data_IF_180012603280
#
_entry.id   IF_180012603280
#
_cell.length_a   1.000
_cell.length_b   1.000
_cell.length_c   1.000
_cell.angle_alpha   90.00
_cell.angle_beta   90.00
_cell.angle_gamma   90.00
#
_symmetry.space_group_name_H-M   'P 1'
#
loop_
_entity.id
_entity.type
_entity.pdbx_description
1 polymer ?
#
# COMPACT_ATOMS: atom_id res chain seq x y z
N UNK A 1 -26.88 33.17 12.17
CA UNK A 1 -25.29 33.23 11.80
C UNK A 1 -24.58 31.57 12.04
N UNK A 2 -23.56 30.75 11.05
CA UNK A 2 -22.46 30.14 12.01
C UNK A 2 -21.75 30.94 12.78
N UNK A 3 -21.27 30.08 13.36
CA UNK A 3 -20.09 30.52 14.75
C UNK A 3 -19.13 30.87 13.58
N UNK A 4 -18.19 30.02 12.22
CA UNK A 4 -17.52 30.29 11.48
C UNK A 4 -17.12 31.64 11.07
N UNK A 5 -18.33 32.13 10.24
CA UNK A 5 -18.86 32.90 9.64
C UNK A 5 -17.91 34.56 10.73
N UNK A 6 -18.19 33.94 12.35
CA UNK A 6 -18.18 35.55 13.24
C UNK A 6 -16.76 35.17 13.22
N UNK A 7 -16.28 34.42 13.31
CA UNK A 7 -14.37 34.07 13.38
C UNK A 7 -13.37 35.30 12.59
N UNK A 8 -12.56 36.16 13.58
CA UNK A 8 -11.19 36.61 12.59
C UNK A 8 -10.01 35.61 12.69
N UNK A 9 -9.88 34.94 11.52
CA UNK A 9 -9.41 33.99 11.15
C UNK A 9 -8.11 34.92 10.61
N UNK A 10 -7.79 36.28 10.02
CA UNK A 10 -6.67 37.43 10.10
C UNK A 10 -6.07 36.90 11.46
N UNK A 11 -6.10 37.45 12.16
CA UNK A 11 -5.22 36.68 13.86
C UNK A 11 -4.91 35.54 14.39
N UNK A 12 -5.28 34.47 13.03
CA UNK A 12 -4.43 32.84 13.88
C UNK A 12 -4.08 33.06 12.71
N UNK A 13 -2.49 32.54 13.75
CA UNK A 13 -1.27 32.25 12.65
C UNK A 13 -1.11 30.53 12.10
N UNK A 14 -1.65 30.51 10.99
CA UNK A 14 -1.97 29.45 10.25
C UNK A 14 -0.43 28.76 9.84
N UNK A 15 -0.35 27.17 10.13
CA UNK A 15 0.86 26.27 10.02
C UNK A 15 0.89 26.36 8.55
N UNK A 16 2.30 26.24 7.72
CA UNK A 16 2.70 26.58 6.43
C UNK A 16 2.46 24.72 6.09
N UNK A 17 2.64 25.09 4.63
CA UNK A 17 2.71 23.52 4.06
C UNK A 17 1.85 22.48 4.44
N UNK A 18 0.90 22.33 5.27
CA UNK A 18 0.04 21.72 5.51
C UNK A 18 -1.65 22.09 5.06
N UNK A 19 -2.22 20.80 6.25
CA UNK A 19 -3.97 21.45 6.31
C UNK A 19 -3.80 21.76 7.91
N UNK A 20 -4.46 23.01 8.16
CA UNK A 20 -4.36 23.35 9.89
C UNK A 20 -5.70 22.97 10.35
N UNK A 21 -5.68 22.26 11.43
CA UNK A 21 -6.78 21.99 12.28
C UNK A 21 -6.94 23.38 12.92
N UNK A 22 -8.25 23.54 13.57
CA UNK A 22 -8.49 24.66 14.55
C UNK A 22 -9.73 23.78 15.51
N UNK A 23 -9.07 23.53 16.81
CA UNK A 23 -9.65 23.14 17.62
C UNK A 23 -10.71 23.96 18.69
N UNK A 24 -11.49 24.19 18.64
CA UNK A 24 -12.31 24.95 19.63
C UNK A 24 -11.96 23.91 21.21
N UNK A 25 -11.87 25.02 21.94
CA UNK A 25 -11.65 24.57 23.34
C UNK A 25 -12.58 25.22 24.47
N UNK A 26 -13.32 24.78 25.36
CA UNK A 26 -13.41 25.93 26.33
C UNK A 26 -12.12 26.10 27.47
N UNK A 27 -12.31 27.39 27.77
CA UNK A 27 -10.83 27.90 28.53
C UNK A 27 -10.49 27.12 29.63
N UNK A 28 -11.54 26.61 30.25
CA UNK A 28 -11.87 25.59 31.61
C UNK A 28 -11.18 24.17 31.25
N UNK A 29 -11.28 23.68 29.88
CA UNK A 29 -10.41 22.02 29.59
C UNK A 29 -9.11 22.46 29.08
N UNK A 30 -8.71 23.87 28.50
CA UNK A 30 -7.48 24.28 28.34
C UNK A 30 -6.33 23.92 29.46
N UNK A 31 -5.67 22.76 29.54
CA UNK A 31 -4.79 22.05 30.52
C UNK A 31 -3.54 23.05 29.65
N UNK A 32 -2.72 23.31 30.84
CA UNK A 32 -1.27 23.77 30.27
C UNK A 32 -0.28 23.51 29.29
N UNK A 33 -0.85 21.84 29.04
CA UNK A 33 0.02 21.23 28.17
C UNK A 33 -0.08 21.20 26.65
N UNK A 34 -1.63 22.02 26.03
CA UNK A 34 -1.98 22.28 24.87
C UNK A 34 -1.17 22.90 24.43
N UNK A 35 -0.11 22.75 23.26
CA UNK A 35 0.83 23.43 22.38
C UNK A 35 -0.19 24.51 21.82
N UNK A 36 -0.03 25.75 21.84
CA UNK A 36 -0.39 27.13 20.73
C UNK A 36 -1.92 26.68 21.00
N UNK A 37 -2.48 26.80 22.42
CA UNK A 37 -4.07 27.53 22.81
C UNK A 37 -3.67 29.02 22.83
N UNK A 38 -5.00 29.45 21.69
CA UNK A 38 -4.96 31.19 21.49
C UNK A 38 -6.10 32.00 21.88
N UNK A 39 -6.55 32.83 21.77
CA UNK A 39 -7.64 33.32 22.00
C UNK A 39 -8.66 33.46 21.11
N UNK A 40 -9.75 33.17 20.88
CA UNK A 40 -10.66 33.40 20.04
C UNK A 40 -10.66 34.84 19.57
N UNK A 41 -10.77 35.59 18.72
CA UNK A 41 -11.09 36.69 18.47
C UNK A 41 -12.42 36.77 17.05
N UNK A 42 -13.04 37.81 16.92
CA UNK A 42 -14.09 37.66 16.68
C UNK A 42 -14.30 38.97 15.87
N UNK A 43 -14.87 39.01 14.41
CA UNK A 43 -15.21 39.92 13.72
C UNK A 43 -16.56 40.39 13.96
N UNK A 44 -17.26 39.66 13.87
CA UNK A 44 -18.95 39.43 14.47
C UNK A 44 -19.03 39.17 15.42
N UNK A 45 -20.68 39.42 16.27
CA UNK A 45 -21.36 38.45 16.93
C UNK A 45 -22.06 38.00 16.58
N UNK A 46 -22.04 36.47 16.78
CA UNK A 46 -22.77 35.70 16.74
C UNK A 46 -24.30 35.66 17.02
N UNK A 47 -24.91 35.48 16.37
CA UNK A 47 -27.05 35.65 16.62
C UNK A 47 -27.06 35.31 17.79
N UNK A 48 -27.63 36.11 18.58
CA UNK A 48 -28.48 35.93 20.47
C UNK A 48 -29.58 34.50 20.18
N UNK A 49 -29.68 34.18 19.01
CA UNK A 49 -30.44 32.66 19.02
C UNK A 49 -29.27 31.54 18.55
N UNK A 50 -28.14 31.96 18.57
CA UNK A 50 -26.92 30.68 18.44
C UNK A 50 -26.83 30.16 19.89
N UNK A 51 -26.35 28.72 19.60
CA UNK A 51 -26.25 28.07 20.59
C UNK A 51 -24.35 28.26 21.61
N UNK A 52 -23.83 29.13 20.34
CA UNK A 52 -22.56 29.83 21.14
C UNK A 52 -21.93 30.94 21.79
N UNK A 53 -23.40 31.39 21.26
CA UNK A 53 -23.25 33.26 22.15
C UNK A 53 -23.23 32.96 23.50
N UNK A 54 -23.70 31.98 24.40
CA UNK A 54 -23.26 32.11 26.08
C UNK A 54 -22.32 31.78 26.10
N UNK A 55 -21.39 30.78 25.58
CA UNK A 55 -20.04 30.53 25.62
C UNK A 55 -18.65 31.19 24.42
N UNK A 56 -19.31 32.19 24.10
CA UNK A 56 -18.14 32.60 22.88
C UNK A 56 -16.78 33.39 23.43
N UNK A 57 -17.33 33.65 24.64
CA UNK A 57 -16.19 34.72 25.69
C UNK A 57 -15.33 33.40 26.03
N UNK A 58 -16.10 32.22 26.15
CA UNK A 58 -14.95 31.14 26.94
C UNK A 58 -14.62 30.59 25.93
N UNK A 59 -14.33 30.55 24.94
CA UNK A 59 -13.83 29.38 23.91
C UNK A 59 -12.11 30.05 23.30
N UNK A 60 -11.33 29.48 23.72
CA UNK A 60 -10.05 29.04 22.94
C UNK A 60 -9.90 28.64 21.86
N UNK A 61 -8.79 28.24 20.77
CA UNK A 61 -8.70 27.93 19.30
C UNK A 61 -7.30 27.40 19.73
N UNK A 62 -7.23 25.95 19.31
CA UNK A 62 -5.84 25.37 19.54
C UNK A 62 -5.34 25.03 17.94
N UNK A 63 -4.41 25.49 18.02
CA UNK A 63 -3.93 25.19 16.55
C UNK A 63 -3.19 24.07 16.19
N UNK A 64 -2.85 23.10 15.61
CA UNK A 64 -2.50 21.63 15.15
C UNK A 64 -2.25 21.44 13.78
N UNK A 65 -1.41 20.82 13.15
CA UNK A 65 -1.56 19.84 12.02
C UNK A 65 -2.98 18.70 12.04
N UNK A 66 -3.51 18.74 11.07
CA UNK A 66 -4.35 17.63 10.66
C UNK A 66 -4.16 16.38 10.95
N UNK A 67 -4.25 15.58 11.78
CA UNK A 67 -4.30 14.25 11.89
C UNK A 67 -4.68 12.89 10.74
N UNK A 68 -5.41 14.00 9.87
CA UNK A 68 -6.13 13.24 9.48
C UNK A 68 -5.77 13.32 7.68
N UNK A 69 -5.36 14.42 7.51
CA UNK A 69 -4.77 15.08 6.35
C UNK A 69 -3.64 13.81 5.85
N UNK A 70 -3.73 13.70 4.07
CA UNK A 70 -2.56 12.86 3.67
C UNK A 70 -1.37 13.18 3.79
N UNK A 71 -0.48 12.52 4.11
CA UNK A 71 1.13 12.95 4.30
C UNK A 71 1.58 12.65 2.52
N UNK A 72 1.92 13.25 2.34
CA UNK A 72 2.85 12.86 1.06
C UNK A 72 3.92 12.87 1.33
N UNK A 73 4.88 11.64 1.34
CA UNK A 73 6.01 11.48 1.36
C UNK A 73 6.91 12.47 0.53
N UNK A 74 8.46 13.37 1.25
CA UNK A 74 8.84 14.35 0.45
C UNK A 74 9.99 13.41 -0.45
N UNK A 75 9.88 13.55 -1.85
CA UNK A 75 10.41 12.71 -2.82
C UNK A 75 11.49 13.44 -3.19
N UNK A 76 13.02 12.80 -3.15
CA UNK A 76 14.36 13.00 -3.22
C UNK A 76 15.64 12.28 -4.12
N UNK A 77 14.42 10.86 -4.68
CA UNK A 77 15.27 10.11 -4.73
C UNK A 77 15.99 10.32 -6.41
N UNK A 78 17.49 10.33 -6.64
CA UNK A 78 17.52 10.62 -7.54
C UNK A 78 17.31 9.43 -9.41
N UNK A 79 17.53 8.43 -8.65
CA UNK A 79 18.11 7.35 -9.09
C UNK A 79 16.89 6.40 -9.78
N UNK A 80 15.85 7.57 -9.67
CA UNK A 80 15.17 6.37 -10.56
C UNK A 80 14.07 7.56 -11.35
N UNK A 81 13.69 7.36 -12.66
CA UNK A 81 12.83 8.92 -13.77
C UNK A 81 11.76 8.68 -12.97
N UNK A 82 11.35 10.09 -12.71
CA UNK A 82 10.20 9.95 -12.23
C UNK A 82 8.58 10.72 -13.29
N UNK A 83 7.67 10.37 -13.04
CA UNK A 83 6.40 11.82 -13.81
C UNK A 83 5.68 12.42 -13.02
N UNK A 84 5.67 13.16 -13.36
CA UNK A 84 4.09 14.21 -13.33
C UNK A 84 2.65 13.64 -12.77
N UNK A 85 2.48 14.01 -11.79
CA UNK A 85 0.69 13.63 -11.76
C UNK A 85 0.03 14.15 -12.68
N UNK A 86 0.38 15.32 -13.40
CA UNK A 86 -0.21 16.28 -14.32
C UNK A 86 -0.29 14.86 -15.95
N UNK A 87 0.53 13.92 -15.91
CA UNK A 87 0.86 13.35 -17.23
C UNK A 87 -0.19 12.30 -16.95
N UNK A 88 -0.89 11.78 -15.79
CA UNK A 88 -1.65 10.60 -15.54
C UNK A 88 -3.08 10.49 -15.95
N UNK A 89 -3.69 9.77 -16.81
CA UNK A 89 -4.74 9.80 -17.31
C UNK A 89 -5.28 8.53 -16.50
N UNK A 90 -6.05 8.72 -15.79
CA UNK A 90 -6.78 7.39 -14.98
C UNK A 90 -8.17 7.08 -15.77
N UNK A 91 -8.29 5.55 -16.27
CA UNK A 91 -8.75 5.18 -17.01
C UNK A 91 -9.91 4.16 -16.88
N UNK A 92 -9.93 3.20 -15.79
CA UNK A 92 -10.55 2.57 -14.70
C UNK A 92 -9.68 2.55 -13.27
N UNK A 93 -10.81 2.43 -12.40
CA UNK A 93 -10.38 2.17 -10.95
C UNK A 93 -10.59 0.18 -11.23
N UNK A 94 -9.21 -0.22 -10.27
CA UNK A 94 -9.32 -1.68 -10.21
C UNK A 94 -9.71 -1.98 -8.75
N UNK A 95 -9.40 -1.27 -7.77
CA UNK A 95 -9.81 -1.52 -6.31
C UNK A 95 -9.41 -0.07 -5.63
N UNK A 96 -9.62 0.09 -4.21
CA UNK A 96 -9.45 1.75 -3.50
C UNK A 96 -8.24 2.19 -3.86
N UNK A 97 -8.00 3.21 -4.67
CA UNK A 97 -6.77 3.69 -4.56
C UNK A 97 -5.67 3.42 -5.81
N UNK A 98 -6.45 2.63 -6.68
CA UNK A 98 -5.45 1.63 -7.53
C UNK A 98 -6.64 1.69 -8.97
N UNK A 99 -5.67 2.08 -10.19
CA UNK A 99 -6.07 2.82 -11.48
C UNK A 99 -5.39 1.75 -12.47
N UNK A 100 -5.76 1.71 -13.45
CA UNK A 100 -5.38 1.72 -15.12
C UNK A 100 -5.30 2.96 -15.42
N UNK A 101 -4.33 3.43 -16.28
CA UNK A 101 -3.99 4.66 -16.42
C UNK A 101 -3.07 4.73 -18.03
N UNK A 102 -3.10 5.79 -18.29
CA UNK A 102 -2.48 5.89 -19.57
C UNK A 102 -1.49 7.25 -19.20
N UNK A 103 -0.10 7.20 -19.78
CA UNK A 103 0.61 8.45 -19.55
C UNK A 103 0.24 9.47 -21.24
N UNK A 104 0.00 10.48 -20.88
CA UNK A 104 0.03 11.74 -22.02
C UNK A 104 0.96 10.91 -22.48
N UNK A 105 0.45 10.97 -24.30
CA UNK A 105 1.48 10.77 -25.28
C UNK A 105 1.91 9.21 -25.51
N UNK A 106 1.45 8.72 -24.60
CA UNK A 106 1.74 7.09 -25.03
C UNK A 106 0.11 5.77 -24.74
N UNK A 107 0.20 5.22 -25.78
CA UNK A 107 -1.06 4.46 -25.27
C UNK A 107 -0.94 2.86 -24.65
N UNK A 108 0.04 2.92 -24.30
CA UNK A 108 0.44 1.77 -23.32
C UNK A 108 -0.15 2.31 -21.85
N UNK A 109 -0.96 0.82 -21.03
CA UNK A 109 -1.52 0.64 -20.39
C UNK A 109 -0.71 0.58 -18.48
N UNK A 110 -1.05 1.25 -17.82
CA UNK A 110 -0.29 0.91 -16.91
C UNK A 110 -1.48 0.91 -15.70
N UNK A 111 -0.43 0.36 -14.21
CA UNK A 111 -1.37 0.66 -13.10
C UNK A 111 -1.11 1.56 -12.53
N UNK A 112 -1.79 2.38 -11.92
CA UNK A 112 -1.13 3.95 -10.81
C UNK A 112 -1.75 3.15 -9.31
N UNK A 113 -0.59 2.98 -8.27
CA UNK A 113 -1.31 3.13 -7.10
C UNK A 113 -1.38 4.35 -6.52
N UNK A 114 -1.87 5.15 -5.75
CA UNK A 114 -2.20 6.30 -5.32
C UNK A 114 -2.01 6.15 -3.66
N UNK A 115 -1.14 7.70 -3.12
CA UNK A 115 -1.13 7.35 -2.04
C UNK A 115 -2.71 8.16 -1.64
N UNK A 116 -3.28 9.67 -2.11
CA UNK A 116 -4.54 9.60 -1.17
C UNK A 116 -5.57 8.98 -2.02
N UNK A 117 -5.77 8.13 -1.24
CA UNK A 117 -6.92 6.96 -1.52
C UNK A 117 -8.52 7.51 -0.44
N UNK A 118 -9.64 7.04 -0.62
CA UNK A 118 -10.61 7.14 0.37
C UNK A 118 -10.12 6.01 1.55
N UNK A 119 -10.54 6.67 2.32
CA UNK A 119 -10.52 5.85 3.80
C UNK A 119 -8.66 6.16 4.30
N UNK A 120 -8.06 7.16 3.68
CA UNK A 120 -6.86 7.14 4.47
C UNK A 120 -6.32 7.14 5.45
N UNK A 121 -5.05 6.25 5.82
CA UNK A 121 -4.74 6.72 7.07
C UNK A 121 -3.40 6.91 6.90
N UNK A 122 -3.07 7.51 8.11
CA UNK A 122 -1.26 7.97 7.97
C UNK A 122 -0.63 6.93 7.56
N UNK A 123 0.08 5.26 7.99
CA UNK A 123 0.36 4.61 7.66
C UNK A 123 0.41 3.93 5.98
N UNK A 124 -0.73 4.29 5.45
CA UNK A 124 -0.87 3.96 4.07
C UNK A 124 0.68 4.81 3.20
N UNK A 125 0.96 5.88 3.41
CA UNK A 125 2.05 6.78 2.80
C UNK A 125 3.12 5.83 3.25
N UNK A 126 3.40 5.49 4.34
CA UNK A 126 4.43 4.51 5.03
C UNK A 126 4.13 2.69 4.42
N UNK A 127 3.18 2.20 3.96
CA UNK A 127 2.86 1.44 2.71
C UNK A 127 3.62 1.35 1.67
N UNK A 128 3.25 2.77 1.29
CA UNK A 128 3.69 2.92 -0.37
C UNK A 128 5.07 3.06 -0.51
N UNK A 129 5.91 3.86 0.14
CA UNK A 129 7.20 4.11 0.41
C UNK A 129 7.84 2.76 0.73
N UNK A 130 7.40 1.93 1.38
CA UNK A 130 7.67 0.58 1.14
C UNK A 130 7.90 -0.21 0.12
N UNK A 131 6.61 0.02 -0.27
CA UNK A 131 6.72 -0.55 -1.69
C UNK A 131 7.28 -0.27 -3.11
N UNK A 132 7.54 1.15 -2.49
CA UNK A 132 8.35 1.51 -3.81
C UNK A 132 9.91 1.50 -3.44
N UNK A 133 10.79 1.32 -2.14
CA UNK A 133 11.50 0.80 -1.80
C UNK A 133 12.13 -0.86 -2.50
N UNK A 134 10.80 -1.35 -2.35
CA UNK A 134 11.10 -2.90 -2.41
C UNK A 134 11.33 -3.05 -3.94
N UNK A 135 10.31 -2.25 -4.84
CA UNK A 135 10.53 -2.05 -5.97
C UNK A 135 11.57 -1.47 -6.78
N UNK A 136 12.69 -0.81 -6.38
CA UNK A 136 13.73 -0.26 -6.53
C UNK A 136 14.62 -1.56 -6.55
N UNK A 137 14.59 -2.37 -5.11
CA UNK A 137 15.68 -3.15 -5.05
C UNK A 137 14.82 -4.72 -6.39
N UNK A 138 14.43 -4.31 -6.44
CA UNK A 138 13.54 -5.63 -7.55
C UNK A 138 13.31 -5.44 -8.63
N UNK A 139 14.01 -4.48 -8.86
CA UNK A 139 13.77 -4.15 -10.35
C UNK A 139 14.73 -4.84 -11.43
N UNK A 140 14.18 -5.50 -12.37
CA UNK A 140 14.96 -6.60 -13.29
C UNK A 140 14.88 -7.88 -12.85
N UNK A 141 14.07 -8.02 -11.69
CA UNK A 141 14.06 -9.50 -11.30
C UNK A 141 13.03 -9.94 -11.80
N UNK A 142 12.82 -11.04 -12.58
CA UNK A 142 12.22 -11.95 -13.10
C UNK A 142 10.70 -12.72 -12.16
N UNK A 143 9.92 -12.40 -12.71
CA UNK A 143 8.41 -12.57 -11.86
C UNK A 143 8.00 -11.98 -10.83
N UNK A 144 8.32 -10.57 -10.85
CA UNK A 144 8.32 -9.07 -9.90
C UNK A 144 7.23 -8.20 -10.96
N UNK A 145 6.41 -7.78 -10.39
CA UNK A 145 6.30 -6.41 -11.22
C UNK A 145 7.14 -5.24 -11.44
N UNK A 146 7.34 -5.18 -12.29
CA UNK A 146 8.07 -3.94 -12.82
C UNK A 146 7.60 -1.97 -12.39
N UNK A 147 8.25 -1.82 -11.61
CA UNK A 147 8.17 -0.13 -11.42
C UNK A 147 8.90 0.58 -12.71
N UNK A 148 7.56 1.38 -13.18
CA UNK A 148 7.74 2.18 -14.25
C UNK A 148 8.34 3.95 -13.88
N UNK A 149 7.90 4.09 -13.04
CA UNK A 149 7.97 6.03 -12.33
C UNK A 149 7.54 5.61 -11.32
N UNK A 150 8.06 6.67 -10.23
CA UNK A 150 7.15 7.40 -8.98
C UNK A 150 6.56 8.64 -9.48
N UNK A 151 5.70 8.70 -9.48
CA UNK A 151 4.70 9.72 -9.56
C UNK A 151 4.60 10.67 -8.51
N UNK A 152 4.98 12.17 -8.99
CA UNK A 152 5.00 12.95 -7.99
C UNK A 152 4.79 14.58 -8.53
N UNK A 153 4.47 15.20 -7.66
CA UNK A 153 3.86 16.83 -7.72
C UNK A 153 4.60 17.49 -7.22
N UNK A 154 4.33 18.66 -7.29
CA UNK A 154 4.93 19.90 -6.15
C UNK A 154 3.42 19.81 -4.83
N UNK A 155 4.24 19.91 -3.59
CA UNK A 155 3.56 19.92 -2.54
C UNK A 155 1.95 20.33 -2.47
N UNK A 156 0.82 19.34 -2.33
CA UNK A 156 -0.12 20.10 -2.48
C UNK A 156 -0.76 21.25 -1.56
N UNK A 157 0.07 21.28 -0.31
CA UNK A 157 -0.18 21.86 0.90
C UNK A 157 0.47 22.91 0.75
N UNK A 158 1.37 23.48 -0.63
CA UNK A 158 1.69 24.62 -0.42
C UNK A 158 1.30 26.44 0.02
N UNK A 159 1.67 26.80 1.30
CA UNK A 159 1.02 28.22 1.21
C UNK A 159 1.58 29.40 0.49
N UNK A 160 0.98 30.39 0.24
CA UNK A 160 1.69 31.67 -0.48
C UNK A 160 2.77 32.05 0.57
N UNK A 161 3.04 31.75 1.74
CA UNK A 161 4.08 32.42 2.14
C UNK A 161 5.42 31.86 1.57
N UNK A 162 5.56 30.13 1.06
CA UNK A 162 6.34 29.35 0.63
C UNK A 162 6.90 29.86 -0.27
N UNK A 163 8.27 30.27 -0.75
CA UNK A 163 8.87 30.44 -2.21
C UNK A 163 9.11 29.42 -3.76
N UNK A 164 8.46 29.50 -4.17
CA UNK A 164 8.59 28.32 -5.58
C UNK A 164 10.11 27.95 -5.82
N UNK A 165 11.26 28.99 -5.07
CA UNK A 165 12.40 27.85 -4.89
C UNK A 165 12.42 26.79 -4.08
N UNK A 166 11.66 26.52 -3.02
CA UNK A 166 11.53 25.86 -1.40
C UNK A 166 10.17 24.77 -1.89
N UNK A 167 9.39 25.14 -2.66
CA UNK A 167 8.56 23.99 -3.05
C UNK A 167 9.03 23.16 -3.19
N UNK A 168 8.51 21.72 -2.29
CA UNK A 168 9.21 20.60 -2.21
C UNK A 168 8.41 19.47 -3.08
N UNK A 169 9.39 18.84 -3.70
CA UNK A 169 8.34 17.34 -4.83
C UNK A 169 8.16 16.32 -3.78
N UNK A 170 6.86 16.07 -3.88
CA UNK A 170 6.23 14.91 -3.13
C UNK A 170 5.55 13.56 -3.79
N UNK A 171 6.02 12.36 -3.47
CA UNK A 171 5.66 11.17 -4.03
C UNK A 171 3.67 11.33 -3.97
N UNK A 172 3.09 11.25 -5.21
CA UNK A 172 1.65 11.18 -5.44
C UNK A 172 1.39 9.84 -5.07
N UNK A 173 2.18 8.44 -5.65
CA UNK A 173 1.88 7.24 -6.12
C UNK A 173 3.03 6.55 -6.81
N UNK A 174 2.77 5.00 -7.34
CA UNK A 174 3.97 4.53 -8.15
C UNK A 174 2.82 4.30 -9.43
N UNK A 175 3.70 4.07 -10.09
CA UNK A 175 3.34 3.86 -11.92
C UNK A 175 4.16 2.09 -12.12
N UNK A 176 3.44 1.57 -12.62
CA UNK A 176 3.90 -0.19 -12.76
C UNK A 176 3.14 -0.69 -13.70
N UNK A 177 3.90 -1.16 -14.63
CA UNK A 177 3.37 -2.21 -15.66
C UNK A 177 1.98 -3.04 -15.74
N UNK A 178 1.21 -2.99 -16.74
CA UNK A 178 0.26 -3.94 -16.12
C UNK A 178 0.11 -4.84 -17.01
N UNK A 179 -0.41 -5.84 -16.48
CA UNK A 179 -0.48 -7.17 -16.86
C UNK A 179 -2.17 -7.49 -16.96
N UNK A 180 -2.40 -7.83 -18.16
CA UNK A 180 -3.33 -8.06 -18.70
C UNK A 180 -4.29 -9.55 -18.96
N UNK A 181 -3.80 -10.35 -18.54
CA UNK A 181 -4.41 -11.66 -18.34
C UNK A 181 -4.52 -12.20 -17.57
N UNK A 182 -5.05 -11.58 -15.84
CA UNK A 182 -5.81 -11.64 -14.92
C UNK A 182 -4.77 -11.87 -13.64
N UNK A 183 -5.39 -12.58 -12.88
CA UNK A 183 -4.81 -13.23 -11.68
C UNK A 183 -5.09 -15.01 -11.51
N UNK A 184 -4.49 -15.22 -11.02
CA UNK A 184 -4.37 -17.02 -10.50
C UNK A 184 -5.34 -16.94 -9.45
N UNK A 185 -6.39 -16.19 -8.41
CA UNK A 185 -7.43 -16.47 -8.02
C UNK A 185 -8.63 -16.41 -8.84
N UNK A 186 -8.60 -15.64 -10.62
CA UNK A 186 -9.80 -15.48 -11.12
C UNK A 186 -9.57 -17.12 -12.19
N UNK A 187 -8.29 -17.57 -12.30
CA UNK A 187 -7.92 -18.72 -13.07
C UNK A 187 -8.27 -20.11 -12.29
N UNK A 188 -8.48 -19.99 -11.40
CA UNK A 188 -8.59 -20.78 -9.88
C UNK A 188 -10.11 -20.93 -10.04
N UNK A 189 -10.63 -20.00 -9.90
CA UNK A 189 -12.28 -19.71 -10.06
C UNK A 189 -12.95 -20.08 -11.05
N UNK A 190 -12.69 -20.17 -12.48
CA UNK A 190 -12.58 -20.57 -13.76
C UNK A 190 -12.89 -21.90 -13.43
N UNK A 191 -11.35 -22.59 -12.69
CA UNK A 191 -11.31 -24.32 -12.84
C UNK A 191 -11.22 -24.25 -14.28
N UNK A 192 -10.31 -23.73 -15.24
CA UNK A 192 -9.34 -24.23 -16.13
C UNK A 192 -8.54 -24.92 -16.14
N UNK A 193 -8.76 -26.14 -16.86
CA UNK A 193 -7.85 -27.49 -16.68
C UNK A 193 -6.78 -27.20 -17.60
N UNK A 194 -6.54 -26.36 -18.74
CA UNK A 194 -5.16 -26.26 -19.57
C UNK A 194 -4.58 -25.22 -19.53
N UNK A 195 -4.06 -25.17 -18.33
CA UNK A 195 -2.88 -23.84 -17.44
C UNK A 195 -1.75 -24.88 -17.38
N UNK A 196 -1.20 -23.92 -17.58
CA UNK A 196 0.82 -24.36 -16.82
C UNK A 196 0.80 -24.41 -15.31
N UNK A 197 -0.49 -24.87 -14.89
CA UNK A 197 -0.28 -25.01 -13.45
C UNK A 197 1.24 -24.93 -12.87
N UNK A 198 1.72 -26.15 -13.37
CA UNK A 198 3.49 -26.14 -12.48
C UNK A 198 4.35 -25.61 -13.16
N UNK A 199 4.25 -24.73 -13.95
CA UNK A 199 5.21 -24.15 -14.07
C UNK A 199 5.49 -22.19 -13.50
N UNK A 200 3.73 -22.32 -13.59
CA UNK A 200 3.43 -21.38 -12.40
C UNK A 200 4.19 -21.75 -10.89
N UNK A 201 3.66 -22.98 -10.77
CA UNK A 201 4.66 -23.13 -9.54
C UNK A 201 5.45 -22.94 -9.15
N UNK A 202 6.75 -23.26 -10.20
CA UNK A 202 7.75 -22.92 -10.27
C UNK A 202 8.00 -21.39 -10.03
N UNK A 203 7.41 -20.96 -10.93
CA UNK A 203 7.65 -19.22 -10.97
C UNK A 203 7.93 -18.90 -10.33
N UNK A 204 6.07 -19.08 -9.16
CA UNK A 204 6.02 -18.31 -8.05
C UNK A 204 7.09 -18.88 -6.82
N UNK A 205 7.47 -19.95 -6.71
CA UNK A 205 8.36 -20.16 -5.76
C UNK A 205 10.04 -19.60 -5.92
N UNK A 206 10.05 -19.55 -7.51
CA UNK A 206 11.40 -18.90 -7.93
C UNK A 206 11.51 -17.38 -7.31
N UNK A 207 10.26 -17.27 -7.45
CA UNK A 207 9.90 -15.68 -7.05
C UNK A 207 10.45 -15.32 -5.67
N UNK A 208 9.45 -15.78 -5.01
CA UNK A 208 9.24 -15.68 -3.87
C UNK A 208 10.82 -16.26 -2.87
N UNK A 209 11.79 -16.94 -3.27
CA UNK A 209 13.00 -17.68 -2.68
C UNK A 209 13.79 -16.04 -3.58
N UNK A 210 13.69 -15.60 -4.41
CA UNK A 210 14.44 -14.32 -4.67
C UNK A 210 14.25 -13.15 -3.62
N UNK A 211 13.21 -13.09 -3.35
CA UNK A 211 12.35 -11.88 -2.44
C UNK A 211 13.06 -12.06 -0.90
N UNK A 212 12.96 -13.64 -0.92
CA UNK A 212 13.31 -13.84 0.79
C UNK A 212 14.82 -13.72 0.99
N UNK A 213 15.89 -14.32 -0.39
CA UNK A 213 17.48 -13.61 -0.22
C UNK A 213 17.84 -12.30 -0.56
N UNK A 214 16.61 -11.50 -0.78
CA UNK A 214 17.29 -9.98 -0.45
C UNK A 214 16.55 -9.61 0.95
N UNK A 215 16.54 -10.36 1.79
CA UNK A 215 15.75 -9.81 2.61
C UNK A 215 14.00 -9.53 2.85
N UNK A 216 13.28 -9.60 1.88
CA UNK A 216 12.15 -9.01 1.39
C UNK A 216 11.38 -9.91 2.10
N UNK A 217 10.18 -10.21 2.81
CA UNK A 217 9.12 -10.93 2.59
C UNK A 217 7.43 -10.08 2.13
N UNK A 218 6.72 -10.91 1.73
CA UNK A 218 5.45 -10.48 0.61
C UNK A 218 4.35 -10.17 2.15
N UNK A 219 4.50 -11.53 3.06
CA UNK A 219 3.29 -11.23 4.05
C UNK A 219 1.96 -11.26 3.85
N UNK A 220 1.65 -10.90 2.44
CA UNK A 220 0.01 -11.17 2.15
C UNK A 220 0.20 -11.76 0.68
N UNK A 221 0.87 -12.93 0.65
CA UNK A 221 0.78 -13.82 -0.41
C UNK A 221 -0.54 -14.59 -0.82
N UNK A 222 -0.84 -14.22 -1.81
CA UNK A 222 -2.33 -15.13 -2.37
C UNK A 222 -2.58 -14.76 -3.78
N UNK A 223 -3.21 -15.82 -4.02
CA UNK A 223 -3.55 -15.67 -5.51
C UNK A 223 -3.93 -14.72 -5.85
N UNK A 224 -4.58 -13.70 -5.84
CA UNK A 224 -5.55 -12.52 -5.89
C UNK A 224 -3.58 -11.57 -6.47
N UNK A 225 -2.68 -12.07 -5.65
CA UNK A 225 -1.44 -10.46 -5.87
C UNK A 225 -0.50 -11.84 -6.63
N UNK A 226 -0.81 -12.70 -7.56
CA UNK A 226 -0.37 -13.24 -8.51
C UNK A 226 -0.93 -13.00 -10.20
N UNK A 227 -0.34 -12.01 -10.75
CA UNK A 227 -0.73 -11.63 -12.18
C UNK A 227 0.02 -12.37 -13.29
N UNK A 228 -0.91 -12.52 -14.56
CA UNK A 228 -0.16 -13.14 -15.88
C UNK A 228 0.14 -11.88 -16.29
N UNK A 229 1.60 -12.12 -17.07
CA UNK A 229 2.35 -11.21 -18.08
C UNK A 229 1.40 -11.30 -19.39
N UNK A 230 1.23 -10.40 -19.98
CA UNK A 230 0.39 -9.90 -21.12
C UNK A 230 1.06 -10.91 -22.25
N UNK A 231 2.38 -11.11 -22.61
CA UNK A 231 3.32 -11.70 -23.13
C UNK A 231 3.36 -13.18 -23.44
N UNK A 232 3.82 -13.61 -22.40
CA UNK A 232 3.94 -15.11 -22.37
C UNK A 232 2.92 -16.30 -21.00
N UNK A 233 1.80 -14.97 -20.46
CA UNK A 233 1.39 -16.29 -19.19
C UNK A 233 2.11 -16.12 -18.08
N UNK A 234 3.22 -15.42 -18.04
CA UNK A 234 4.27 -15.73 -17.05
C UNK A 234 3.44 -14.79 -15.40
N UNK A 235 3.99 -15.76 -14.72
CA UNK A 235 2.98 -15.62 -13.19
C UNK A 235 4.35 -14.62 -12.80
N UNK A 236 3.78 -13.50 -12.14
CA UNK A 236 4.52 -12.30 -11.81
C UNK A 236 3.52 -11.62 -10.66
N UNK A 237 4.18 -11.38 -9.42
CA UNK A 237 4.29 -11.34 -7.85
C UNK A 237 3.75 -9.86 -7.99
N UNK A 238 2.97 -9.05 -7.42
CA UNK A 238 2.42 -8.17 -7.38
C UNK A 238 2.25 -7.59 -5.51
N UNK A 239 2.35 -6.36 -5.39
CA UNK A 239 1.53 -6.01 -4.00
C UNK A 239 3.00 -6.37 -2.95
N UNK A 240 3.93 -5.22 -3.51
CA UNK A 240 5.22 -5.93 -2.80
C UNK A 240 5.43 -5.31 -1.42
N UNK A 241 4.74 -4.29 -1.04
CA UNK A 241 4.95 -3.32 0.77
C UNK A 241 5.60 -4.54 1.37
N UNK A 242 4.95 -5.49 1.74
CA UNK A 242 5.89 -6.65 3.07
C UNK A 242 4.77 -5.86 4.18
N UNK A 243 4.12 -4.82 4.42
CA UNK A 243 3.96 -4.12 5.83
C UNK A 243 2.24 -3.59 5.10
N UNK A 244 1.69 -3.92 4.08
CA UNK A 244 0.55 -3.46 4.14
C UNK A 244 -0.68 -3.54 4.65
N UNK A 245 -0.36 -5.09 5.33
CA UNK A 245 -1.75 -5.78 6.05
C UNK A 245 -1.56 -7.26 5.28
N UNK A 246 -2.32 -7.91 6.21
CA UNK A 246 -2.18 -9.63 6.25
C UNK A 246 -3.47 -10.16 6.00
N UNK A 247 -3.82 -11.08 4.78
CA UNK A 247 -5.24 -11.42 4.63
C UNK A 247 -5.15 -12.85 5.99
N UNK A 248 -6.52 -13.10 6.55
CA UNK A 248 -6.18 -13.95 8.28
C UNK A 248 -6.09 -15.43 7.42
N UNK A 249 -6.58 -15.51 6.19
CA UNK A 249 -7.06 -16.51 5.61
C UNK A 249 -6.03 -17.49 5.00
N UNK A 250 -4.31 -16.40 4.33
CA UNK A 250 -3.38 -17.14 4.05
C UNK A 250 -2.25 -17.27 5.02
N UNK A 251 -2.76 -16.25 6.49
CA UNK A 251 -1.68 -16.13 7.82
C UNK A 251 -1.28 -18.23 8.06
N UNK A 252 -0.56 -18.38 8.60
CA UNK A 252 0.39 -19.40 9.27
C UNK A 252 -0.93 -19.87 10.64
N UNK A 253 -1.22 -20.89 11.17
CA UNK A 253 -1.40 -21.01 12.57
C UNK A 253 -1.29 -20.56 13.21
N UNK A 254 0.08 -19.61 13.60
CA UNK A 254 1.11 -19.41 14.60
C UNK A 254 0.92 -17.76 14.51
N UNK A 255 1.04 -17.32 12.85
CA UNK A 255 0.62 -15.51 12.89
C UNK A 255 -0.63 -15.54 13.26
N UNK A 256 -1.58 -16.06 12.90
CA UNK A 256 -2.90 -16.02 12.89
C UNK A 256 -3.17 -16.11 14.90
N UNK A 257 -2.49 -16.37 15.67
CA UNK A 257 -2.78 -16.12 16.65
C UNK A 257 -2.01 -14.80 17.70
N UNK A 258 -1.63 -13.62 16.39
CA UNK A 258 -0.50 -12.93 16.81
C UNK A 258 -1.90 -11.34 16.68
N UNK A 259 -1.54 -10.51 17.40
CA UNK A 259 -2.31 -9.33 17.21
C UNK A 259 -1.45 -8.47 16.11
N UNK A 260 -0.36 -8.60 16.34
CA UNK A 260 0.80 -7.89 15.33
C UNK A 260 1.54 -8.98 14.16
N UNK A 261 1.40 -9.63 13.48
CA UNK A 261 2.27 -10.50 12.60
C UNK A 261 2.99 -10.03 11.77
N UNK A 262 3.08 -8.76 11.33
CA UNK A 262 4.12 -7.91 10.67
C UNK A 262 5.31 -7.55 11.74
N UNK A 263 4.67 -7.01 13.28
CA UNK A 263 6.32 -6.87 14.11
C UNK A 263 7.05 -8.58 14.47
N UNK A 264 6.12 -9.35 14.02
CA UNK A 264 7.38 -10.65 13.99
C UNK A 264 8.80 -10.27 13.47
N UNK A 265 10.31 -11.33 13.67
CA UNK A 265 11.37 -11.34 13.44
C UNK A 265 10.92 -12.02 11.49
N UNK A 266 12.09 -11.55 10.67
CA UNK A 266 12.29 -12.21 9.67
C UNK A 266 12.05 -13.40 8.64
N UNK A 267 12.37 -14.13 9.86
CA UNK A 267 12.52 -15.34 10.13
C UNK A 267 11.36 -16.12 9.47
N UNK A 268 10.19 -15.54 11.60
CA UNK A 268 9.07 -15.70 11.35
C UNK A 268 8.38 -15.67 10.23
N UNK A 269 8.33 -14.36 9.70
CA UNK A 269 7.66 -13.47 8.51
C UNK A 269 7.73 -14.41 7.46
N UNK A 270 9.29 -15.26 7.21
CA UNK A 270 9.41 -15.77 5.68
C UNK A 270 8.62 -17.30 6.10
N UNK A 271 8.90 -17.79 7.18
CA UNK A 271 7.88 -18.95 7.23
C UNK A 271 6.61 -18.98 6.68
N UNK A 272 5.81 -17.57 7.10
CA UNK A 272 4.62 -17.22 7.09
C UNK A 272 4.23 -17.13 5.53
N UNK A 273 5.48 -16.75 4.93
CA UNK A 273 5.39 -16.55 3.22
C UNK A 273 5.31 -18.29 2.56
N UNK A 274 6.41 -18.80 3.40
CA UNK A 274 6.28 -20.61 2.83
C UNK A 274 5.12 -21.36 2.94
N UNK A 275 4.22 -21.20 4.09
CA UNK A 275 2.83 -21.44 4.34
C UNK A 275 2.25 -20.80 3.54
N UNK A 276 2.02 -19.33 2.76
CA UNK A 276 0.91 -18.97 1.91
C UNK A 276 1.11 -19.77 1.13
N UNK A 277 2.81 -20.13 0.17
CA UNK A 277 3.08 -20.39 -0.71
C UNK A 277 2.17 -22.11 -0.75
N UNK A 278 2.43 -23.05 0.15
CA UNK A 278 2.15 -24.24 0.18
C UNK A 278 0.50 -24.38 0.21
N UNK A 279 -0.40 -23.31 0.55
CA UNK A 279 -1.88 -23.03 0.60
C UNK A 279 -2.35 -22.72 -1.00
N UNK A 280 -1.33 -22.16 -1.57
CA UNK A 280 -1.33 -21.58 -3.05
C UNK A 280 -1.65 -22.68 -3.73
N UNK A 281 -0.26 -23.78 -3.83
CA UNK A 281 -0.06 -25.09 -4.59
C UNK A 281 -0.84 -26.06 -4.03
N UNK A 282 -1.22 -26.09 -2.98
CA UNK A 282 -2.83 -26.93 -2.61
C UNK A 282 -3.78 -27.19 -3.28
N UNK A 283 -4.41 -25.51 -3.67
CA UNK A 283 -5.73 -25.10 -4.44
C UNK A 283 -5.41 -25.53 -5.79
N UNK A 284 -3.95 -24.92 -6.62
CA UNK A 284 -3.44 -25.32 -7.50
C UNK A 284 -3.26 -26.87 -8.26
N UNK A 285 -3.40 -27.70 -7.47
CA UNK A 285 -3.11 -29.28 -7.48
C UNK A 285 -4.79 -29.64 -7.59
N UNK A 286 -5.32 -29.02 -6.87
CA UNK A 286 -6.79 -29.77 -7.20
C UNK A 286 -7.41 -29.24 -8.45
N UNK A 287 -6.78 -27.97 -8.87
CA UNK A 287 -7.21 -27.69 -10.51
C UNK A 287 -6.39 -28.63 -11.70
N UNK A 288 -4.98 -29.05 -10.97
CA UNK A 288 -4.28 -29.51 -12.22
C UNK A 288 -4.65 -30.46 -13.29
N UNK A 289 -4.47 -30.62 -14.37
CA UNK A 289 -4.64 -30.88 -15.50
C UNK A 289 -4.21 -32.61 -15.57
N UNK A 290 -2.80 -32.95 -14.78
CA UNK A 290 -2.13 -34.32 -15.19
C UNK A 290 -2.22 -34.82 -13.50
N UNK A 291 -2.47 -35.86 -13.48
CA UNK A 291 -2.22 -36.73 -11.91
C UNK A 291 -0.36 -36.16 -11.73
N UNK A 292 0.76 -36.15 -12.52
CA UNK A 292 1.74 -36.04 -11.76
C UNK A 292 1.79 -34.65 -11.48
N UNK A 293 1.15 -33.70 -12.02
CA UNK A 293 1.28 -32.11 -11.43
C UNK A 293 0.53 -32.29 -10.32
N UNK A 294 -0.54 -32.56 -10.03
CA UNK A 294 -1.32 -32.53 -8.79
C UNK A 294 -0.49 -33.51 -7.44
N UNK A 295 0.27 -34.75 -7.91
CA UNK A 295 1.17 -35.53 -7.13
C UNK A 295 1.99 -34.19 -6.41
N UNK A 296 2.96 -33.72 -7.38
CA UNK A 296 4.25 -32.71 -7.40
C UNK A 296 3.50 -31.30 -6.26
N UNK A 297 2.73 -31.09 -6.73
CA UNK A 297 2.35 -29.85 -6.14
C UNK A 297 1.62 -30.16 -4.78
N UNK A 298 0.82 -31.12 -4.41
CA UNK A 298 0.25 -31.56 -3.36
C UNK A 298 1.88 -31.96 -2.48
N UNK A 299 2.70 -32.87 -2.98
CA UNK A 299 4.14 -32.94 -2.34
C UNK A 299 4.58 -31.52 -1.58
N UNK A 300 4.58 -30.88 -2.35
CA UNK A 300 5.77 -29.43 -2.20
C UNK A 300 4.40 -28.80 -0.67
N UNK A 301 3.15 -28.70 -0.96
CA UNK A 301 2.33 -28.39 -0.39
C UNK A 301 2.51 -29.07 1.13
N UNK A 302 2.16 -30.45 1.29
CA UNK A 302 2.46 -30.94 2.16
C UNK A 302 3.31 -30.13 3.16
N UNK A 303 4.80 -30.03 2.71
CA UNK A 303 6.64 -29.55 3.00
C UNK A 303 6.11 -28.15 3.43
N UNK A 304 5.32 -27.50 3.13
CA UNK A 304 5.16 -26.15 3.08
C UNK A 304 4.42 -25.44 3.87
N UNK A 305 3.35 -26.77 4.75
CA UNK A 305 2.16 -25.91 5.53
C UNK A 305 2.16 -27.22 6.43
N UNK A 306 3.30 -27.60 7.01
CA UNK A 306 4.01 -27.99 8.57
C UNK A 306 3.24 -27.15 9.58
N UNK A 307 2.39 -27.84 10.68
CA UNK A 307 2.04 -26.81 11.46
C UNK A 307 2.62 -26.42 12.51
N UNK A 308 3.71 -27.00 12.49
CA UNK A 308 5.31 -26.16 13.14
C UNK A 308 6.51 -25.68 12.69
N UNK A 309 7.31 -24.82 12.29
CA UNK A 309 8.23 -24.59 11.38
C UNK A 309 9.81 -25.20 12.38
N UNK A 310 10.42 -25.35 11.35
CA UNK A 310 10.64 -25.11 10.15
C UNK A 310 10.17 -25.77 9.12
N UNK A 311 9.25 -24.86 7.75
CA UNK A 311 8.75 -25.74 6.72
C UNK A 311 10.23 -25.88 5.89
N UNK A 312 9.65 -26.38 4.68
CA UNK A 312 10.67 -26.57 3.60
C UNK A 312 11.35 -25.56 3.31
N UNK A 313 12.66 -25.12 2.99
CA UNK A 313 13.12 -24.30 2.38
C UNK A 313 12.93 -23.97 0.88
N UNK A 314 12.79 -22.98 0.39
CA UNK A 314 12.03 -22.26 -0.68
C UNK A 314 12.96 -23.12 -1.91
N UNK A 315 14.53 -23.17 -1.78
CA UNK A 315 15.46 -24.02 -2.54
C UNK A 315 15.05 -25.45 -2.79
N UNK A 316 14.71 -26.42 -1.46
CA UNK A 316 14.16 -28.04 -1.43
C UNK A 316 12.82 -27.66 -2.72
N UNK A 317 11.99 -26.64 -2.12
CA UNK A 317 10.46 -26.70 -2.49
C UNK A 317 11.18 -26.88 -4.21
N UNK A 318 11.93 -25.90 -4.43
CA UNK A 318 12.40 -25.78 -6.14
C UNK A 318 13.14 -27.33 -6.63
N UNK A 319 13.57 -28.11 -6.00
CA UNK A 319 14.29 -29.08 -6.36
C UNK A 319 13.05 -30.05 -6.45
N UNK A 320 12.01 -29.86 -5.88
CA UNK A 320 10.82 -30.79 -5.54
C UNK A 320 9.88 -30.38 -6.61
N UNK A 321 9.69 -29.69 -7.08
CA UNK A 321 8.97 -29.15 -8.18
C UNK A 321 9.61 -29.37 -9.59
N UNK A 322 11.00 -29.50 -9.83
CA UNK A 322 12.20 -29.51 -11.19
C UNK A 322 12.19 -31.03 -10.83
N UNK A 323 12.07 -32.23 -10.22
CA UNK A 323 12.45 -33.52 -10.20
C UNK A 323 13.85 -33.59 -11.41
N UNK A 324 14.78 -33.40 -11.21
CA UNK A 324 15.92 -33.84 -12.53
C UNK A 324 15.57 -35.46 -12.69
#
# INVERSE_FOLDING_TARGET
MNLCSCINFDLIELLNDTVTELVLTYQQDATTTTPRSQTLHFKTTPDIKSEYNPVINQLRVCIREDPSRVRFPVYNISSVPTKDLSEIIKTQELSTGVYKVRVIGNEVTYVYKEVARPMYEPRDSEVLEQELRNLILLRGIDGVVQLVAPIVSRNPYLSAKTSKKDAQTVLRGILLEYHSNGTLQSALQLRKKDLPWHQWAVQITSTLNRLHQLGITHMDLKPANIVFSSEDLKATLIDLSGIGGTSQEWLSPEMRMLSEPLSQDMDSRMQNDIWALGRILSVMADTACTEMEKRVLTRVSRHATTDVPPRISLQDALLLLNPQ
#
